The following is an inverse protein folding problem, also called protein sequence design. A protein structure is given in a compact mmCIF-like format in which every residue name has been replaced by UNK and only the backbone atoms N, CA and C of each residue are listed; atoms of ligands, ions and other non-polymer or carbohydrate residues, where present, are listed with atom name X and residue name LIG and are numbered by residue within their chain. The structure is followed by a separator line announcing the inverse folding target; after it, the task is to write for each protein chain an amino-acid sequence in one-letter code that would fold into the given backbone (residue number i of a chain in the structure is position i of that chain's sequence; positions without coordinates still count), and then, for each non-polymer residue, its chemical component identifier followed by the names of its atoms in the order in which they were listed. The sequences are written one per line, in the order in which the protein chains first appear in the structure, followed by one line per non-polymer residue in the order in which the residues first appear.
data_IF_017572556611
#
_entry.id   IF_017572556611
#
_cell.length_a   1.000
_cell.length_b   1.000
_cell.length_c   1.000
_cell.angle_alpha   90.00
_cell.angle_beta   90.00
_cell.angle_gamma   90.00
#
_symmetry.space_group_name_H-M   'P 1'
#
loop_
_entity.id
_entity.type
_entity.pdbx_description
1 polymer ?
#
# COMPACT_ATOMS: atom_id res chain seq x y z
N UNK A 1 20.20 28.57 -2.30
CA UNK A 1 20.69 27.27 -1.73
C UNK A 1 21.06 26.12 -2.46
N UNK A 2 22.28 25.62 -2.44
CA UNK A 2 22.49 24.20 -3.21
C UNK A 2 22.05 23.38 -2.43
N UNK A 3 21.45 21.93 -2.98
CA UNK A 3 20.88 20.99 -2.61
C UNK A 3 22.56 19.95 -1.88
N UNK A 4 22.28 19.34 -0.96
CA UNK A 4 23.55 18.33 -0.93
C UNK A 4 23.16 17.40 -1.59
N UNK A 5 24.36 16.00 -1.79
CA UNK A 5 24.50 15.18 -2.73
C UNK A 5 23.11 14.23 -2.46
N UNK A 6 22.75 13.98 -1.03
CA UNK A 6 21.92 12.99 -0.75
C UNK A 6 20.00 13.79 -0.71
N UNK A 7 20.29 15.23 -0.40
CA UNK A 7 18.68 16.21 -0.99
C UNK A 7 18.61 15.85 -2.88
N UNK A 8 19.98 15.59 -3.72
CA UNK A 8 20.01 15.53 -5.06
C UNK A 8 19.19 14.37 -5.09
N UNK A 9 19.90 13.17 -4.61
CA UNK A 9 19.28 11.78 -5.21
C UNK A 9 18.27 11.48 -4.40
N UNK A 10 17.42 12.28 -3.57
CA UNK A 10 16.15 11.85 -3.05
C UNK A 10 15.11 12.52 -3.68
N UNK A 11 15.55 13.79 -4.30
CA UNK A 11 14.63 14.58 -5.42
C UNK A 11 15.06 13.40 -6.74
N UNK A 12 15.88 13.57 -7.47
CA UNK A 12 15.79 12.74 -8.48
C UNK A 12 15.06 11.07 -8.64
N UNK A 13 15.07 10.68 -7.13
CA UNK A 13 14.21 9.39 -7.01
C UNK A 13 12.76 9.50 -6.99
N UNK A 14 11.96 10.51 -6.45
CA UNK A 14 11.09 11.41 -6.41
C UNK A 14 11.00 11.18 -7.58
N UNK A 15 11.29 12.11 -8.54
CA UNK A 15 10.94 12.52 -10.14
C UNK A 15 11.04 11.56 -10.73
N UNK A 16 11.99 10.85 -10.52
CA UNK A 16 11.60 9.38 -11.60
C UNK A 16 10.07 8.83 -11.16
N UNK A 17 9.97 8.31 -9.85
CA UNK A 17 8.92 7.57 -9.53
C UNK A 17 7.94 8.65 -9.80
N UNK A 18 7.43 9.80 -9.68
CA UNK A 18 6.21 10.50 -10.35
C UNK A 18 6.08 10.26 -11.90
N UNK A 19 7.42 10.45 -12.98
CA UNK A 19 7.35 10.39 -14.23
C UNK A 19 7.15 8.74 -14.57
N UNK A 20 7.61 7.92 -14.07
CA UNK A 20 7.00 6.34 -14.30
C UNK A 20 5.77 6.02 -14.26
N UNK A 21 5.35 6.98 -13.00
CA UNK A 21 3.45 6.80 -12.61
C UNK A 21 2.63 7.28 -14.05
N UNK A 22 2.96 8.68 -14.03
CA UNK A 22 2.52 9.52 -15.56
C UNK A 22 2.75 8.29 -17.02
N UNK A 23 3.92 7.60 -17.01
CA UNK A 23 4.32 7.20 -18.13
C UNK A 23 3.53 5.97 -18.09
N UNK A 24 3.56 5.30 -16.91
CA UNK A 24 3.13 3.70 -16.97
C UNK A 24 1.14 3.60 -16.91
N UNK A 25 0.86 5.16 -16.20
CA UNK A 25 -0.52 5.58 -16.15
C UNK A 25 -1.43 5.22 -17.64
N UNK A 26 -0.15 5.84 -18.36
CA UNK A 26 -1.22 6.26 -20.24
C UNK A 26 -0.61 5.05 -20.82
N UNK A 27 0.64 4.73 -20.74
CA UNK A 27 1.24 3.69 -21.61
C UNK A 27 1.21 2.40 -21.32
N UNK A 28 1.00 1.62 -20.08
CA UNK A 28 0.61 0.56 -19.67
C UNK A 28 1.82 -0.39 -19.58
N UNK A 29 2.03 -1.46 -20.51
CA UNK A 29 2.99 -2.18 -20.43
C UNK A 29 4.13 -1.41 -21.55
N UNK A 30 3.60 -0.71 -22.56
CA UNK A 30 4.55 -0.25 -23.44
C UNK A 30 5.52 1.15 -23.09
N UNK A 31 5.46 1.26 -21.82
CA UNK A 31 6.14 2.42 -20.85
C UNK A 31 7.56 1.74 -21.26
N UNK A 32 8.12 2.66 -21.85
CA UNK A 32 9.99 2.77 -21.92
C UNK A 32 10.63 3.23 -20.48
N UNK A 33 11.56 2.94 -21.13
CA UNK A 33 12.33 3.32 -19.60
C UNK A 33 13.22 4.94 -20.21
N UNK A 34 13.37 5.41 -21.57
CA UNK A 34 13.60 6.15 -21.85
C UNK A 34 12.65 7.49 -21.73
N UNK A 35 11.52 7.02 -21.92
CA UNK A 35 10.33 8.00 -21.60
C UNK A 35 10.08 9.02 -20.89
N UNK A 36 10.21 7.74 -19.22
CA UNK A 36 10.18 8.31 -17.75
C UNK A 36 11.03 9.32 -17.40
N UNK A 37 12.65 8.65 -18.16
CA UNK A 37 13.80 9.55 -17.82
C UNK A 37 13.44 10.93 -18.57
N UNK A 38 13.32 10.64 -19.57
CA UNK A 38 13.14 12.65 -20.59
C UNK A 38 11.95 13.44 -19.52
N UNK A 39 10.93 12.46 -19.05
CA UNK A 39 9.75 13.22 -18.54
C UNK A 39 10.26 13.47 -17.36
N UNK A 40 11.18 13.07 -16.35
CA UNK A 40 11.72 13.33 -15.06
C UNK A 40 13.04 14.19 -14.90
N UNK A 41 13.11 14.95 -16.31
CA UNK A 41 14.67 15.68 -16.56
C UNK A 41 15.99 14.88 -16.70
N UNK A 42 15.57 13.79 -16.61
CA UNK A 42 16.90 12.72 -16.08
C UNK A 42 17.70 12.09 -17.25
N UNK A 43 19.05 11.25 -17.09
CA UNK A 43 19.00 9.84 -18.25
C UNK A 43 18.55 8.65 -17.56
N UNK A 44 18.40 7.22 -18.20
CA UNK A 44 18.04 6.24 -18.66
C UNK A 44 19.14 5.32 -16.97
N UNK A 45 20.32 6.06 -17.25
CA UNK A 45 21.36 5.59 -16.36
C UNK A 45 21.40 6.16 -15.04
N UNK A 46 20.65 7.51 -14.91
CA UNK A 46 20.07 7.58 -13.60
C UNK A 46 19.06 6.25 -13.11
N UNK A 47 18.07 6.22 -14.27
CA UNK A 47 17.29 5.06 -13.61
C UNK A 47 18.25 3.81 -12.70
N UNK A 48 18.87 3.07 -13.29
CA UNK A 48 19.92 1.76 -13.03
C UNK A 48 20.77 2.17 -11.83
N UNK A 49 21.04 3.60 -11.87
CA UNK A 49 22.00 3.83 -10.48
C UNK A 49 21.09 4.36 -9.33
N UNK A 50 20.34 4.48 -9.64
CA UNK A 50 18.91 5.19 -8.38
C UNK A 50 18.19 3.92 -7.75
N UNK A 51 17.99 2.81 -8.61
CA UNK A 51 16.88 1.51 -8.94
C UNK A 51 16.94 0.35 -8.88
N UNK A 52 18.32 0.11 -9.82
CA UNK A 52 19.00 -0.46 -10.73
C UNK A 52 18.30 -1.64 -11.62
N UNK A 53 16.95 -0.86 -12.17
CA UNK A 53 16.45 -1.27 -13.41
C UNK A 53 14.96 -0.73 -13.02
N UNK A 54 14.33 -1.40 -14.12
CA UNK A 54 12.52 -1.01 -14.22
C UNK A 54 11.53 -1.76 -13.39
N UNK A 55 12.21 -3.00 -13.02
CA UNK A 55 11.30 -3.45 -12.17
C UNK A 55 11.61 -3.31 -11.07
N UNK A 56 13.00 -2.96 -10.20
CA UNK A 56 12.59 -1.85 -8.71
C UNK A 56 12.36 -0.50 -8.89
N UNK A 57 12.01 0.16 -10.29
CA UNK A 57 11.75 1.36 -10.08
C UNK A 57 10.03 0.94 -10.28
N UNK A 58 9.51 0.02 -10.94
CA UNK A 58 8.52 -0.27 -10.78
C UNK A 58 7.55 -0.65 -9.68
N UNK A 59 8.50 -1.57 -8.82
CA UNK A 59 8.28 -1.47 -7.05
C UNK A 59 8.63 -0.26 -6.02
N UNK A 60 9.42 0.19 -6.03
CA UNK A 60 9.76 1.39 -5.73
C UNK A 60 8.47 2.48 -6.11
N UNK A 61 7.81 2.76 -7.26
CA UNK A 61 6.48 3.44 -7.90
C UNK A 61 5.26 2.96 -7.01
N UNK A 62 5.15 1.40 -6.83
CA UNK A 62 4.18 1.09 -6.01
C UNK A 62 4.40 1.04 -4.47
N UNK A 63 5.79 1.29 -4.00
CA UNK A 63 5.62 1.39 -2.31
C UNK A 63 5.17 2.65 -1.87
N UNK A 64 6.35 3.78 -2.84
CA UNK A 64 5.71 5.25 -2.84
C UNK A 64 4.30 5.25 -3.07
N UNK A 65 3.35 4.38 -3.66
CA UNK A 65 1.75 4.91 -4.07
C UNK A 65 0.95 3.91 -2.69
N UNK A 66 1.31 2.54 -2.32
CA UNK A 66 0.62 2.07 -1.43
C UNK A 66 1.07 2.68 -0.32
N UNK A 67 2.21 3.14 -0.08
CA UNK A 67 2.54 4.30 1.20
C UNK A 67 1.14 5.13 1.67
N UNK A 68 0.22 5.22 1.38
CA UNK A 68 -0.68 6.26 1.78
C UNK A 68 -1.52 6.02 2.56
N UNK A 69 -1.51 4.47 2.97
CA UNK A 69 -1.59 4.21 4.55
C UNK A 69 -0.38 5.02 5.28
N UNK A 70 -0.22 6.48 5.82
CA UNK A 70 0.64 6.57 6.48
C UNK A 70 0.22 5.77 7.83
N UNK A 71 0.88 4.51 7.83
CA UNK A 71 0.20 3.62 9.09
C UNK A 71 0.96 4.41 10.03
N UNK A 72 1.95 5.60 10.24
CA UNK A 72 3.27 6.28 10.61
C UNK A 72 1.71 7.26 11.30
N UNK A 73 0.66 7.46 10.96
CA UNK A 73 -0.03 8.72 11.54
C UNK A 73 -1.00 7.98 12.13
N UNK A 74 -1.55 6.67 11.99
CA UNK A 74 -2.30 5.84 12.79
C UNK A 74 -0.79 5.61 13.75
N UNK A 75 -1.09 6.68 15.02
CA UNK A 75 -0.25 6.14 16.52
C UNK A 75 -0.21 4.93 16.62
N UNK A 76 0.99 4.63 16.78
CA UNK A 76 0.98 3.06 16.95
C UNK A 76 0.36 2.96 18.18
N UNK A 77 -0.41 1.23 18.06
CA UNK A 77 -1.63 1.56 19.32
C UNK A 77 -0.34 0.90 20.72
N UNK A 78 -0.89 2.33 21.76
CA UNK A 78 -0.26 1.83 22.47
C UNK A 78 -0.65 0.44 23.29
N UNK A 79 0.72 -0.27 23.87
CA UNK A 79 0.34 -1.49 24.38
C UNK A 79 -1.07 -1.76 25.18
N UNK A 80 -1.75 -2.32 24.52
CA UNK A 80 -2.99 -3.15 25.76
C UNK A 80 -4.33 -1.97 25.42
N UNK A 81 -3.95 -1.23 24.14
CA UNK A 81 -5.21 -0.70 23.52
C UNK A 81 -6.43 -1.85 23.05
N UNK A 82 -7.59 -2.01 23.27
CA UNK A 82 -8.50 -2.59 22.69
C UNK A 82 -8.35 -2.61 21.18
N UNK A 83 -8.28 -4.18 20.78
CA UNK A 83 -8.01 -4.32 19.14
C UNK A 83 -9.26 -3.95 18.20
N UNK A 84 -10.44 -3.93 18.97
CA UNK A 84 -11.52 -3.35 18.15
C UNK A 84 -11.42 -1.46 17.85
N UNK A 85 -10.73 -1.50 18.95
CA UNK A 85 -10.77 0.76 18.67
C UNK A 85 -9.88 0.30 17.69
N UNK A 86 -8.61 -0.31 17.48
CA UNK A 86 -7.55 0.15 16.43
C UNK A 86 -7.87 -0.53 15.19
N UNK A 87 -8.80 -1.95 14.44
CA UNK A 87 -9.45 -1.89 13.89
C UNK A 87 -10.52 -1.10 13.02
N UNK A 88 -11.11 -0.11 13.97
CA UNK A 88 -12.09 1.22 13.84
C UNK A 88 -11.71 1.80 13.18
N UNK A 89 -10.17 2.27 13.54
CA UNK A 89 -9.43 3.30 13.19
C UNK A 89 -9.14 3.37 11.31
N UNK A 90 -8.49 1.84 11.51
CA UNK A 90 -7.96 1.16 10.44
C UNK A 90 -9.10 1.43 9.34
N UNK A 91 -10.11 0.56 9.54
CA UNK A 91 -11.40 0.61 8.64
C UNK A 91 -11.83 2.45 7.99
N UNK A 92 -12.10 2.58 9.51
CA UNK A 92 -12.15 4.60 9.00
C UNK A 92 -11.27 4.95 8.11
N UNK A 93 -9.99 4.88 8.08
CA UNK A 93 -8.89 5.78 7.25
C UNK A 93 -9.32 4.84 5.89
N UNK A 94 -9.07 3.59 6.00
CA UNK A 94 -9.79 2.72 4.12
C UNK A 94 -10.65 3.69 3.78
N UNK A 95 -11.25 4.01 4.27
CA UNK A 95 -13.04 4.70 3.80
C UNK A 95 -12.39 6.07 3.23
N UNK A 96 -11.59 6.92 4.05
CA UNK A 96 -11.25 7.82 3.31
C UNK A 96 -10.36 8.52 2.48
N UNK A 97 -9.66 7.45 2.29
CA UNK A 97 -8.67 6.89 1.07
C UNK A 97 -9.55 6.47 0.14
N UNK A 98 -10.42 5.83 -0.27
CA UNK A 98 -11.33 4.99 -1.06
C UNK A 98 -12.05 6.00 -1.90
N UNK A 99 -12.59 7.05 -0.57
CA UNK A 99 -13.08 8.10 -1.12
C UNK A 99 -12.80 9.36 -1.90
N UNK A 100 -11.38 9.61 -1.54
CA UNK A 100 -10.80 10.67 -2.42
C UNK A 100 -10.40 11.05 -3.69
N UNK A 101 -10.31 11.53 -4.13
CA UNK A 101 -10.98 11.55 -5.15
C UNK A 101 -9.57 11.79 -6.42
N UNK A 102 -8.79 11.32 -5.70
CA UNK A 102 -7.33 10.42 -6.64
C UNK A 102 -7.56 9.19 -6.36
N UNK A 103 -8.62 8.36 -5.92
CA UNK A 103 -8.70 6.74 -5.51
C UNK A 103 -9.06 6.59 -6.90
N UNK A 104 -9.94 6.51 -7.66
CA UNK A 104 -9.59 6.56 -9.03
C UNK A 104 -8.41 5.92 -10.30
N UNK A 105 -7.39 6.94 -10.13
CA UNK A 105 -6.26 6.95 -10.30
C UNK A 105 -5.47 5.83 -10.02
N UNK A 106 -5.28 5.90 -8.52
CA UNK A 106 -4.85 4.76 -7.64
C UNK A 106 -5.31 3.34 -8.42
N UNK A 107 -6.38 3.00 -8.35
CA UNK A 107 -6.77 2.03 -8.41
C UNK A 107 -6.78 1.46 -10.23
N UNK A 108 -7.02 2.78 -11.11
CA UNK A 108 -6.46 2.38 -11.86
C UNK A 108 -4.74 2.06 -12.67
N UNK A 109 -4.10 2.51 -11.14
CA UNK A 109 -2.41 2.90 -11.42
C UNK A 109 -2.31 1.07 -11.07
N UNK A 110 -2.70 0.28 -9.98
CA UNK A 110 -2.57 -0.99 -9.58
C UNK A 110 -2.98 -1.91 -10.41
N UNK A 111 -4.14 -1.57 -11.02
CA UNK A 111 -4.79 -2.48 -12.03
C UNK A 111 -3.56 -2.57 -13.23
N UNK A 112 -2.59 -1.40 -13.75
CA UNK A 112 -1.99 -1.90 -14.94
C UNK A 112 -0.55 -2.18 -13.87
N UNK A 113 -0.04 -2.25 -12.89
CA UNK A 113 1.30 -2.91 -12.52
C UNK A 113 0.50 -4.31 -12.34
N UNK A 114 -0.61 -4.51 -11.76
CA UNK A 114 -0.55 -6.28 -11.48
C UNK A 114 -0.48 -6.61 -13.21
N UNK A 115 -1.40 -6.22 -14.23
CA UNK A 115 -1.01 -6.33 -15.08
C UNK A 115 -0.08 -6.94 -15.86
N UNK A 116 1.19 -5.60 -15.46
CA UNK A 116 2.07 -6.08 -15.98
C UNK A 116 3.30 -7.11 -15.00
N UNK A 117 2.51 -7.28 -14.26
CA UNK A 117 3.07 -8.19 -13.23
C UNK A 117 3.04 -9.46 -13.65
N UNK A 118 1.73 -10.30 -13.92
CA UNK A 118 1.74 -10.94 -14.47
C UNK A 118 1.90 -11.55 -15.39
N UNK A 119 2.46 -10.91 -16.31
CA UNK A 119 2.88 -10.78 -17.51
C UNK A 119 4.62 -11.30 -17.04
N UNK A 120 5.19 -10.90 -16.61
CA UNK A 120 6.56 -10.65 -16.37
C UNK A 120 7.02 -11.41 -14.84
N UNK A 121 7.44 -12.59 -14.34
CA UNK A 121 7.89 -13.47 -13.26
C UNK A 121 8.75 -12.74 -12.59
N UNK A 122 9.48 -11.67 -12.34
CA UNK A 122 10.98 -10.91 -12.23
C UNK A 122 10.24 -9.91 -11.52
N UNK A 123 9.03 -9.33 -11.91
CA UNK A 123 8.30 -8.36 -11.43
C UNK A 123 7.51 -8.78 -10.34
N UNK A 124 6.59 -9.70 -10.69
CA UNK A 124 5.79 -10.28 -9.61
C UNK A 124 6.38 -10.96 -8.34
N UNK A 125 8.17 -11.72 -8.90
CA UNK A 125 8.53 -11.75 -7.39
C UNK A 125 8.64 -10.85 -6.77
N UNK A 126 9.77 -9.74 -7.71
CA UNK A 126 9.61 -8.40 -6.32
C UNK A 126 8.31 -7.68 -5.71
N UNK A 127 7.50 -7.48 -6.37
CA UNK A 127 6.19 -7.11 -5.85
C UNK A 127 5.33 -7.86 -4.94
N UNK A 128 5.61 -9.16 -4.86
CA UNK A 128 5.31 -10.00 -3.70
C UNK A 128 6.49 -10.27 -2.50
N UNK A 129 7.33 -9.57 -3.05
CA UNK A 129 8.44 -9.81 -1.67
C UNK A 129 7.93 -8.24 -1.30
N UNK A 130 7.78 -7.01 -1.90
CA UNK A 130 7.20 -5.87 -0.86
C UNK A 130 5.97 -6.21 -0.73
N UNK A 131 4.94 -6.52 -1.33
CA UNK A 131 3.35 -7.12 -0.49
C UNK A 131 3.61 -7.41 1.40
N UNK A 132 5.11 -8.63 0.95
CA UNK A 132 4.96 -9.50 2.20
C UNK A 132 5.27 -8.11 3.11
N UNK A 133 6.16 -7.63 2.82
CA UNK A 133 6.71 -6.57 3.65
C UNK A 133 5.82 -5.57 4.24
N UNK A 134 5.37 -5.16 3.38
CA UNK A 134 4.24 -4.22 3.82
C UNK A 134 3.24 -4.63 5.07
N UNK A 135 2.87 -5.97 4.59
CA UNK A 135 1.92 -6.97 5.38
C UNK A 135 2.37 -6.80 7.17
N UNK A 136 3.51 -6.67 6.95
CA UNK A 136 4.59 -6.89 8.13
C UNK A 136 4.35 -5.81 9.15
N UNK A 137 4.68 -4.37 8.26
CA UNK A 137 4.52 -3.61 8.83
C UNK A 137 2.61 -3.43 9.56
N UNK A 138 2.06 -3.51 8.53
CA UNK A 138 0.60 -3.33 8.59
C UNK A 138 0.22 -4.28 10.23
N UNK A 139 0.73 -5.53 10.03
CA UNK A 139 0.45 -6.34 11.15
C UNK A 139 1.02 -5.48 12.18
N UNK A 140 1.79 -4.86 12.56
CA UNK A 140 2.30 -4.13 13.75
C UNK A 140 1.63 -3.11 14.44
N UNK A 141 0.47 -2.74 13.48
CA UNK A 141 -0.55 -1.99 14.32
C UNK A 141 -1.69 -2.55 15.04
N UNK A 142 -1.45 -3.75 15.30
CA UNK A 142 -2.60 -4.78 16.00
C UNK A 142 -1.76 -6.09 17.08
N UNK A 143 -0.13 -5.62 16.55
CA UNK A 143 0.57 -6.42 17.51
C UNK A 143 0.71 -6.12 18.87
N UNK A 144 0.31 -6.29 19.97
CA UNK A 144 0.51 -6.18 21.47
C UNK A 144 -0.86 -5.44 21.75
N UNK A 145 -1.92 -5.22 21.16
CA UNK A 145 -3.65 -4.95 21.48
C UNK A 145 -4.20 -6.28 22.12
N UNK A 146 -5.15 -5.52 22.66
CA UNK A 146 -5.89 -6.90 24.03
C UNK A 146 -6.94 -7.20 23.31
N UNK A 147 -7.47 -8.43 23.25
CA UNK A 147 -8.82 -9.09 22.92
C UNK A 147 -9.19 -10.04 23.85
N UNK A 148 -9.94 -9.98 24.34
CA UNK A 148 -10.70 -11.13 25.26
C UNK A 148 -9.94 -11.67 26.41
N UNK A 149 -9.21 -10.52 26.94
CA UNK A 149 -8.28 -10.60 27.97
C UNK A 149 -7.04 -10.98 28.02
N UNK A 150 -5.95 -10.94 26.80
CA UNK A 150 -5.42 -11.47 25.92
C UNK A 150 -4.73 -10.57 25.05
N UNK A 151 -3.30 -10.72 25.37
CA UNK A 151 -2.31 -9.56 24.73
C UNK A 151 -2.30 -10.17 22.62
N UNK A 152 -2.17 -9.68 22.26
CA UNK A 152 -2.31 -10.26 20.17
C UNK A 152 -0.58 -10.35 19.99
N UNK A 153 -0.77 -11.20 20.04
CA UNK A 153 0.74 -12.25 19.54
C UNK A 153 1.19 -11.51 17.69
N UNK A 154 2.60 -10.96 17.35
CA UNK A 154 2.44 -11.19 15.91
C UNK A 154 2.20 -12.11 14.75
N UNK A 155 1.92 -13.42 15.06
CA UNK A 155 1.40 -14.31 14.77
C UNK A 155 -0.49 -13.83 13.95
N UNK A 156 -0.46 -13.53 15.17
CA UNK A 156 -2.52 -13.36 15.39
C UNK A 156 -2.46 -12.06 14.41
N UNK A 157 -1.77 -11.06 14.63
CA UNK A 157 -1.53 -9.48 14.29
C UNK A 157 -1.63 -9.80 12.42
N UNK A 158 -0.66 -10.90 12.49
CA UNK A 158 -0.25 -11.16 10.57
C UNK A 158 -1.40 -11.72 10.03
N UNK A 159 -1.98 -12.55 10.78
CA UNK A 159 -3.10 -12.86 10.22
C UNK A 159 -4.53 -12.18 10.27
N UNK A 160 -4.63 -11.82 10.88
CA UNK A 160 -5.99 -10.35 10.92
C UNK A 160 -5.34 -9.68 10.18
N UNK A 161 -3.75 -9.20 9.86
CA UNK A 161 -3.82 -8.45 8.68
C UNK A 161 -4.21 -8.39 7.76
N UNK A 162 -3.50 -9.62 7.34
CA UNK A 162 -4.23 -9.77 5.82
C UNK A 162 -5.20 -10.34 5.68
N UNK A 163 -6.08 -10.67 6.27
CA UNK A 163 -7.77 -10.54 6.10
C UNK A 163 -8.50 -9.17 6.22
N UNK A 164 -8.24 -8.38 7.15
CA UNK A 164 -8.32 -7.00 7.27
C UNK A 164 -8.22 -6.02 5.42
N UNK A 165 -6.85 -6.38 5.64
CA UNK A 165 -6.31 -5.73 3.94
C UNK A 165 -7.45 -6.63 3.17
N UNK A 166 -7.61 -7.53 2.60
CA UNK A 166 -8.05 -8.47 1.58
C UNK A 166 -9.21 -7.58 1.93
N UNK A 167 -10.65 -7.54 2.77
CA UNK A 167 -11.90 -7.33 3.19
C UNK A 167 -11.78 -5.86 2.88
N UNK A 168 -10.66 -4.68 3.24
CA UNK A 168 -10.95 -3.22 3.13
C UNK A 168 -10.62 -3.09 1.52
N UNK A 169 -9.21 -3.68 0.83
CA UNK A 169 -9.12 -3.25 -0.83
C UNK A 169 -10.53 -3.74 -1.29
N UNK A 170 -11.09 -4.70 -0.85
CA UNK A 170 -12.52 -5.22 -2.17
C UNK A 170 -13.38 -3.92 -1.62
N UNK A 171 -13.94 -3.58 -0.37
CA UNK A 171 -14.69 -2.50 0.40
C UNK A 171 -14.23 -1.54 -0.67
N UNK A 172 -12.85 -0.21 -0.27
CA UNK A 172 -12.74 0.73 -0.97
C UNK A 172 -12.71 0.45 -2.26
N UNK A 173 -12.46 -0.80 -3.58
CA UNK A 173 -12.73 -0.89 -5.00
C UNK A 173 -14.65 -0.67 -5.34
N UNK A 174 -15.12 -1.13 -4.53
CA UNK A 174 -16.52 -0.84 -4.38
C UNK A 174 -17.21 0.60 -4.03
N UNK A 175 -16.01 1.03 -3.45
CA UNK A 175 -16.68 3.02 -3.29
C UNK A 175 -16.34 3.74 -4.42
N UNK A 176 -14.75 3.19 -4.76
CA UNK A 176 -14.28 3.74 -6.20
C UNK A 176 -15.01 3.95 -7.19
N UNK A 177 -15.60 2.30 -7.16
CA UNK A 177 -16.76 2.70 -8.72
C UNK A 177 -17.55 2.36 -8.67
N UNK A 178 -17.77 3.17 -7.42
CA UNK A 178 -19.43 3.69 -7.39
C UNK A 178 -20.14 2.59 -7.24
N UNK A 179 -20.07 1.19 -7.30
CA UNK A 179 -20.87 -0.09 -6.82
C UNK A 179 -21.16 -0.23 -5.23
N UNK A 180 -21.02 0.52 -4.42
CA UNK A 180 -21.81 0.52 -3.36
C UNK A 180 -21.93 1.90 -2.41
N UNK A 181 -22.86 2.33 -1.90
CA UNK A 181 -23.03 3.50 -0.94
C UNK A 181 -22.80 2.84 0.03
N UNK A 182 -21.60 3.03 0.71
CA UNK A 182 -21.19 2.20 2.09
C UNK A 182 -20.91 3.36 3.19
N UNK A 183 -21.98 3.37 4.28
CA UNK A 183 -21.67 4.27 5.20
C UNK A 183 -20.42 4.09 6.34
N UNK A 184 -19.88 4.42 6.92
CA UNK A 184 -18.94 4.60 7.99
C UNK A 184 -19.31 3.56 8.93
N UNK A 185 -20.04 3.71 9.25
CA UNK A 185 -20.76 2.13 10.39
C UNK A 185 -20.88 1.18 9.74
N UNK A 186 -21.07 0.32 8.67
CA UNK A 186 -20.75 -0.78 7.68
C UNK A 186 -19.30 -0.66 7.59
N UNK A 187 -18.42 0.02 7.33
CA UNK A 187 -17.21 -0.27 7.30
C UNK A 187 -16.61 -0.53 7.93
N UNK A 188 -17.17 0.13 9.21
CA UNK A 188 -16.03 -0.09 10.37
C UNK A 188 -16.40 -1.53 11.22
N UNK A 189 -17.95 -1.72 11.19
CA UNK A 189 -18.45 -2.88 11.78
C UNK A 189 -18.17 -4.08 10.72
N UNK A 190 -18.07 -3.93 9.60
CA UNK A 190 -17.71 -5.22 9.01
C UNK A 190 -15.92 -5.31 9.35
N UNK A 191 -15.25 -4.83 9.31
CA UNK A 191 -13.43 -4.70 9.72
C UNK A 191 -13.53 -5.52 11.32
N UNK A 192 -14.59 -5.12 11.88
CA UNK A 192 -14.52 -5.95 13.30
C UNK A 192 -14.99 -7.09 13.64
N UNK A 193 -16.30 -7.04 12.95
CA UNK A 193 -16.38 -8.61 12.22
C UNK A 193 -15.15 -9.60 12.26
N UNK A 194 -14.00 -9.18 11.28
CA UNK A 194 -13.05 -10.26 11.36
C UNK A 194 -12.31 -10.66 12.40
N UNK A 195 -12.64 -9.90 13.63
CA UNK A 195 -11.85 -9.81 14.90
C UNK A 195 -12.63 -11.19 15.73
N UNK A 196 -12.25 -12.11 15.33
CA UNK A 196 -12.79 -13.71 15.73
C UNK A 196 -11.28 -14.66 16.32
N UNK A 197 -12.01 -15.71 17.48
CA UNK A 197 -11.05 -16.02 17.70
C UNK A 197 -10.14 -17.34 16.30
N UNK A 198 -11.50 -17.94 15.45
CA UNK A 198 -10.72 -18.74 14.29
C UNK A 198 -9.90 -17.51 13.51
N UNK A 199 -10.05 -16.14 13.31
CA UNK A 199 -9.02 -15.45 12.12
C UNK A 199 -7.77 -15.50 13.17
N UNK A 200 -7.86 -15.07 14.04
CA UNK A 200 -6.53 -14.99 15.12
C UNK A 200 -6.05 -16.33 15.40
N UNK A 201 -6.29 -17.25 14.76
CA UNK A 201 -6.07 -18.58 15.31
C UNK A 201 -6.11 -19.33 16.64
N UNK A 202 -6.96 -19.09 17.88
CA UNK A 202 -7.14 -18.85 18.83
C UNK A 202 -8.20 -20.38 18.77
N UNK A 203 -7.68 -20.94 19.37
CA UNK A 203 -8.14 -22.57 19.82
C UNK A 203 -9.01 -22.42 20.35
#
# INVERSE_FOLDING_TARGET
MRLTRAESKAANKRALIEAAREVVGREGSKAKLEDIAELAGLTTGAIYSLFGGKNDLMVAMVDDYTSPLDLRSIEAAEPGMPLEEVVAEVARRFLRMSADPQAAGKLLFETRVLDLALNDPELLGKLNASIRSTEVDFAALFSGCEYGGATVTDGQALRLARALKALLSGLGQGVVLGAHDVSEEFFVETAQALITRRVLGLA
#
